data_IF_140439206970
#
_entry.id   IF_140439206970
#
_cell.length_a   1.000
_cell.length_b   1.000
_cell.length_c   1.000
_cell.angle_alpha   90.00
_cell.angle_beta   90.00
_cell.angle_gamma   90.00
#
_symmetry.space_group_name_H-M   'P 1'
#
loop_
_entity.id
_entity.type
_entity.pdbx_description
1 polymer ?
#
# COMPACT_ATOMS: atom_id res chain seq x y z
N UNK A 1 27.18 -18.96 -29.87
CA UNK A 1 28.47 -18.24 -29.65
C UNK A 1 28.04 -17.93 -28.45
N UNK A 2 28.98 -17.61 -27.24
CA UNK A 2 28.40 -16.89 -25.82
C UNK A 2 28.46 -16.03 -25.86
N UNK A 3 26.98 -15.20 -25.79
CA UNK A 3 26.51 -14.02 -25.08
C UNK A 3 27.36 -13.42 -24.74
N UNK A 4 27.94 -11.99 -24.56
CA UNK A 4 28.86 -11.28 -23.77
C UNK A 4 28.17 -11.28 -22.63
N UNK A 5 28.23 -11.62 -21.32
CA UNK A 5 27.58 -11.00 -20.21
C UNK A 5 27.96 -9.69 -19.49
N UNK A 6 26.85 -8.71 -19.99
CA UNK A 6 27.07 -7.76 -19.58
C UNK A 6 27.28 -7.37 -17.95
N UNK A 7 27.44 -6.91 -17.10
CA UNK A 7 28.29 -7.06 -16.00
C UNK A 7 26.62 -6.46 -15.29
N UNK A 8 25.70 -7.35 -14.15
CA UNK A 8 25.05 -6.83 -13.25
C UNK A 8 25.23 -5.91 -12.44
N UNK A 9 26.13 -4.65 -12.20
CA UNK A 9 26.62 -4.55 -11.37
C UNK A 9 25.56 -3.22 -10.86
N UNK A 10 25.35 -2.46 -9.90
CA UNK A 10 24.66 -1.32 -9.52
C UNK A 10 24.52 -0.34 -10.61
N UNK A 11 22.98 0.34 -10.77
CA UNK A 11 23.33 1.19 -11.51
C UNK A 11 24.24 2.53 -11.43
N UNK A 12 24.90 3.20 -12.16
CA UNK A 12 25.73 4.14 -12.28
C UNK A 12 24.93 5.69 -12.20
N UNK A 13 25.79 6.53 -11.13
CA UNK A 13 25.08 7.15 -10.71
C UNK A 13 24.26 8.35 -11.98
N UNK A 14 25.35 8.72 -12.85
CA UNK A 14 24.74 9.36 -14.30
C UNK A 14 23.71 8.46 -14.85
N UNK A 15 23.05 7.01 -14.46
CA UNK A 15 21.82 6.48 -15.24
C UNK A 15 20.83 6.80 -14.14
N UNK A 16 20.64 7.60 -12.91
CA UNK A 16 19.34 8.16 -11.83
C UNK A 16 18.82 9.20 -12.67
N UNK A 17 17.88 8.83 -12.65
CA UNK A 17 16.42 10.12 -12.56
C UNK A 17 16.24 10.56 -10.94
N UNK A 18 16.92 11.66 -10.86
CA UNK A 18 17.21 12.47 -9.75
C UNK A 18 15.74 12.94 -9.31
N UNK A 19 15.04 13.43 -10.31
CA UNK A 19 13.66 14.00 -9.58
C UNK A 19 12.91 12.52 -9.16
N UNK A 20 12.58 11.70 -9.73
CA UNK A 20 12.11 10.59 -9.42
C UNK A 20 12.89 9.95 -7.88
N UNK A 21 13.93 9.73 -7.77
CA UNK A 21 14.49 9.57 -6.25
C UNK A 21 14.26 10.20 -5.54
N UNK A 22 14.18 11.61 -5.96
CA UNK A 22 13.64 12.63 -4.60
C UNK A 22 12.40 12.87 -4.21
N UNK A 23 11.41 12.50 -5.15
CA UNK A 23 9.76 12.63 -4.91
C UNK A 23 9.45 11.19 -4.36
N UNK A 24 10.29 10.09 -4.70
CA UNK A 24 10.52 8.96 -3.36
C UNK A 24 10.45 9.10 -2.18
N UNK A 25 11.96 9.74 -1.95
CA UNK A 25 11.55 10.36 -0.23
C UNK A 25 10.97 11.34 -0.23
N UNK A 26 10.43 11.91 -0.92
CA UNK A 26 9.33 12.87 -0.61
C UNK A 26 7.84 11.72 -0.14
N UNK A 27 7.83 11.14 -1.08
CA UNK A 27 6.53 9.96 -0.91
C UNK A 27 6.60 9.39 0.65
N UNK A 28 7.56 8.42 0.68
CA UNK A 28 8.42 7.85 2.30
C UNK A 28 8.32 8.83 3.24
N UNK A 29 8.57 9.88 2.85
CA UNK A 29 8.74 10.77 4.29
C UNK A 29 7.20 11.25 5.00
N UNK A 30 6.24 11.02 3.86
CA UNK A 30 5.13 11.63 4.23
C UNK A 30 4.08 10.20 4.55
N UNK A 31 4.39 8.71 3.93
CA UNK A 31 3.83 7.68 4.54
C UNK A 31 4.47 7.73 6.03
N UNK A 32 5.82 8.15 6.02
CA UNK A 32 6.42 7.57 7.66
C UNK A 32 5.32 8.55 8.51
N UNK A 33 5.10 10.08 8.35
CA UNK A 33 4.34 11.06 9.32
C UNK A 33 3.17 10.47 9.23
N UNK A 34 2.37 9.56 8.34
CA UNK A 34 0.74 8.50 8.30
C UNK A 34 1.10 8.00 9.59
N UNK A 35 2.43 6.72 9.33
CA UNK A 35 2.16 6.06 10.40
C UNK A 35 2.51 6.09 11.44
N UNK A 36 3.38 7.48 12.15
CA UNK A 36 3.49 7.96 13.22
C UNK A 36 2.18 8.30 13.85
N UNK A 37 1.48 8.96 13.00
CA UNK A 37 -0.02 10.05 13.90
C UNK A 37 -0.50 8.09 14.16
N UNK A 38 -1.07 7.22 13.46
CA UNK A 38 -1.22 6.38 13.30
C UNK A 38 -1.34 5.39 14.87
N UNK A 39 0.29 5.34 15.30
CA UNK A 39 0.88 4.68 16.22
C UNK A 39 0.67 5.68 17.35
N UNK A 40 0.53 6.87 17.28
CA UNK A 40 0.29 8.07 18.30
C UNK A 40 -0.88 7.92 18.61
N UNK A 41 -2.06 7.36 17.50
CA UNK A 41 -3.33 8.03 17.37
C UNK A 41 -4.32 7.46 18.25
N UNK A 42 -5.73 7.28 18.26
CA UNK A 42 -6.50 6.73 18.58
C UNK A 42 -6.91 5.29 18.55
N UNK A 43 -6.79 4.23 19.22
CA UNK A 43 -7.58 2.97 18.70
C UNK A 43 -5.62 1.92 19.46
N UNK A 44 -4.62 2.46 19.13
CA UNK A 44 -3.37 2.08 19.43
C UNK A 44 -2.80 2.56 20.74
N UNK A 45 -2.93 3.84 21.38
CA UNK A 45 -2.29 4.05 22.82
C UNK A 45 -3.45 4.42 23.63
N UNK A 46 -4.13 5.05 23.12
CA UNK A 46 -5.31 6.39 23.89
C UNK A 46 -7.04 6.22 23.29
N UNK A 47 -7.70 6.08 23.44
CA UNK A 47 -9.16 6.28 23.50
C UNK A 47 -9.44 7.93 23.08
N UNK A 48 -10.77 8.22 22.12
CA UNK A 48 -10.94 9.34 21.88
C UNK A 48 -11.04 10.16 22.62
N UNK A 49 -11.63 9.89 23.52
CA UNK A 49 -12.08 10.53 25.15
C UNK A 49 -11.17 10.84 25.72
N UNK A 50 -9.48 10.14 26.01
CA UNK A 50 -8.39 10.08 26.75
C UNK A 50 -7.76 11.75 25.71
N UNK A 51 -7.46 11.12 24.57
CA UNK A 51 -6.96 12.08 23.28
C UNK A 51 -7.55 13.57 23.35
N UNK A 52 -9.57 13.71 23.69
CA UNK A 52 -9.71 14.62 23.59
C UNK A 52 -10.03 15.97 25.08
N UNK A 53 -8.95 15.30 26.26
CA UNK A 53 -8.74 15.61 27.38
C UNK A 53 -7.41 16.00 27.31
N UNK A 54 -6.83 15.96 26.56
CA UNK A 54 -5.40 16.50 26.69
C UNK A 54 -5.33 17.96 25.92
N UNK A 55 -4.50 18.75 26.57
CA UNK A 55 -4.28 20.09 26.69
C UNK A 55 -3.83 20.47 25.26
N UNK A 56 -3.34 19.42 24.34
CA UNK A 56 -2.86 19.75 23.46
C UNK A 56 -4.16 19.32 22.73
N UNK A 57 -5.13 19.04 22.83
CA UNK A 57 -6.33 18.63 21.58
C UNK A 57 -6.58 19.15 20.65
N UNK A 58 -6.61 20.89 21.11
CA UNK A 58 -7.15 21.78 20.01
C UNK A 58 -6.50 21.71 19.14
N UNK A 59 -4.79 22.17 19.59
CA UNK A 59 -3.35 21.38 18.75
C UNK A 59 -3.81 20.53 17.43
N UNK A 60 -3.78 19.53 18.31
CA UNK A 60 -4.01 18.06 17.47
C UNK A 60 -5.13 18.37 16.44
N UNK A 61 -6.55 18.95 16.23
CA UNK A 61 -7.33 18.67 15.69
C UNK A 61 -6.90 19.75 14.25
N UNK A 62 -6.19 20.77 14.46
CA UNK A 62 -5.75 21.33 13.18
C UNK A 62 -4.39 20.99 12.95
N UNK A 63 -3.48 19.97 13.04
CA UNK A 63 -2.44 19.47 12.38
C UNK A 63 -3.26 18.28 12.08
N UNK A 64 -4.31 17.51 12.93
CA UNK A 64 -4.40 16.39 11.88
C UNK A 64 -5.48 16.77 10.45
N UNK A 65 -6.06 17.93 10.39
CA UNK A 65 -6.76 18.87 9.65
C UNK A 65 -5.74 18.65 8.64
N UNK A 66 -4.54 19.80 9.06
CA UNK A 66 -3.97 19.80 7.50
C UNK A 66 -2.91 18.59 7.08
N UNK A 67 -2.91 17.57 8.07
CA UNK A 67 -2.13 16.22 7.71
C UNK A 67 -3.42 15.39 6.95
N UNK A 68 -4.52 15.66 6.88
CA UNK A 68 -5.57 15.03 6.11
C UNK A 68 -5.82 15.38 4.62
N UNK A 69 -5.41 16.90 4.73
CA UNK A 69 -5.39 17.86 3.66
C UNK A 69 -4.26 17.36 2.72
N UNK A 70 -2.86 17.14 3.45
CA UNK A 70 -1.69 17.49 2.53
C UNK A 70 -0.68 15.95 3.02
N UNK A 71 -1.53 15.02 3.50
CA UNK A 71 -0.47 13.99 3.33
C UNK A 71 -1.19 13.04 3.03
N UNK A 72 -1.73 12.52 4.03
CA UNK A 72 -3.13 10.77 4.36
C UNK A 72 -3.25 11.09 2.60
N UNK A 73 -3.43 9.34 2.41
CA UNK A 73 -3.76 9.03 1.24
C UNK A 73 -2.97 9.58 -0.11
N UNK A 74 -2.55 10.97 0.24
CA UNK A 74 -1.87 11.25 -1.23
C UNK A 74 -0.47 11.03 -0.92
N UNK A 75 0.33 10.44 0.03
CA UNK A 75 1.50 10.12 -0.02
C UNK A 75 1.42 8.83 -0.37
N UNK A 76 0.76 7.78 -0.19
CA UNK A 76 0.70 6.70 -0.10
C UNK A 76 0.13 6.86 -1.90
N UNK A 77 -0.69 7.30 -2.78
CA UNK A 77 -0.80 7.96 -3.91
C UNK A 77 0.10 8.10 -4.59
N UNK A 78 1.03 8.88 -4.62
CA UNK A 78 2.29 9.53 -5.18
C UNK A 78 3.67 8.53 -5.02
N UNK A 79 3.66 7.41 -3.66
CA UNK A 79 4.28 6.00 -3.62
C UNK A 79 3.86 5.34 -5.08
N UNK A 80 2.53 5.58 -5.27
CA UNK A 80 2.19 3.77 -5.66
C UNK A 80 2.46 4.51 -7.33
N UNK A 81 2.06 5.45 -7.51
CA UNK A 81 2.69 6.14 -9.06
C UNK A 81 4.09 5.75 -9.57
N UNK A 82 5.20 6.60 -8.66
CA UNK A 82 7.01 6.23 -8.60
C UNK A 82 7.09 4.40 -8.65
N UNK A 83 6.49 4.24 -7.85
CA UNK A 83 6.44 2.69 -7.78
C UNK A 83 6.21 1.78 -9.05
N UNK A 84 5.08 2.23 -9.75
CA UNK A 84 4.98 1.97 -11.07
C UNK A 84 5.75 2.46 -12.28
N UNK A 85 5.88 3.74 -12.10
CA UNK A 85 6.88 4.45 -12.86
C UNK A 85 8.29 3.90 -12.82
N UNK A 86 8.63 3.17 -11.88
CA UNK A 86 10.01 2.57 -11.13
C UNK A 86 9.97 0.90 -11.78
N UNK A 87 8.92 0.65 -11.95
CA UNK A 87 8.61 -0.47 -12.77
C UNK A 87 9.03 -0.57 -13.93
N UNK A 88 8.55 0.80 -14.59
CA UNK A 88 8.77 1.17 -16.12
C UNK A 88 10.17 1.45 -16.41
N UNK A 89 10.93 1.91 -15.74
CA UNK A 89 12.27 2.09 -15.89
C UNK A 89 12.95 1.16 -15.54
N UNK A 90 12.88 0.13 -15.01
CA UNK A 90 13.67 -0.43 -14.65
C UNK A 90 13.51 -2.03 -15.86
N UNK A 91 12.06 -2.00 -16.21
CA UNK A 91 11.80 -2.79 -17.63
C UNK A 91 12.91 -2.28 -18.32
N UNK A 92 12.47 -1.13 -19.27
CA UNK A 92 13.40 -0.72 -19.66
C UNK A 92 14.82 -0.80 -20.30
N UNK A 93 15.66 -0.47 -18.78
CA UNK A 93 16.82 0.24 -18.27
C UNK A 93 17.42 -2.16 -18.41
N UNK A 94 17.01 -2.82 -17.70
CA UNK A 94 17.38 -4.25 -17.98
C UNK A 94 17.05 -4.97 -19.80
N UNK A 95 16.02 -4.59 -20.52
CA UNK A 95 15.46 -4.73 -21.00
C UNK A 95 16.61 -4.45 -22.54
N UNK A 96 17.32 -3.31 -22.74
CA UNK A 96 18.46 -2.43 -23.30
C UNK A 96 19.67 -3.12 -23.01
N UNK A 97 19.81 -3.56 -22.03
CA UNK A 97 20.82 -4.12 -21.54
C UNK A 97 20.85 -5.98 -21.29
N UNK A 98 19.78 -6.48 -22.54
CA UNK A 98 19.86 -7.70 -22.78
C UNK A 98 19.68 -8.42 -21.33
N UNK A 99 19.25 -7.97 -20.19
CA UNK A 99 19.36 -8.64 -18.47
C UNK A 99 18.20 -9.48 -18.39
N UNK A 100 18.10 -10.11 -17.33
CA UNK A 100 16.99 -11.38 -17.00
C UNK A 100 15.92 -9.82 -16.25
N UNK A 101 14.94 -9.28 -17.12
CA UNK A 101 14.09 -8.48 -15.82
C UNK A 101 13.57 -9.08 -15.14
N UNK A 102 12.86 -10.47 -15.32
CA UNK A 102 11.52 -10.98 -15.04
C UNK A 102 12.36 -11.31 -13.74
N UNK A 103 13.97 -12.06 -13.30
CA UNK A 103 14.49 -12.67 -12.43
C UNK A 103 14.58 -11.66 -11.29
N UNK A 104 15.57 -10.41 -11.80
CA UNK A 104 15.47 -9.30 -10.93
C UNK A 104 14.47 -8.64 -10.23
N UNK A 105 12.85 -8.37 -11.00
CA UNK A 105 11.75 -7.97 -10.72
C UNK A 105 11.45 -9.04 -9.61
N UNK A 106 11.25 -10.29 -9.74
CA UNK A 106 10.44 -11.04 -8.94
C UNK A 106 11.14 -11.39 -7.50
N UNK A 107 12.35 -11.39 -7.60
CA UNK A 107 13.44 -11.18 -6.53
C UNK A 107 12.70 -10.14 -5.46
N UNK A 108 12.95 -9.01 -6.09
CA UNK A 108 12.41 -7.67 -5.02
C UNK A 108 11.59 -7.67 -4.86
N UNK A 109 10.18 -7.90 -5.55
CA UNK A 109 9.00 -8.35 -5.08
C UNK A 109 8.74 -9.05 -4.09
N UNK A 110 9.25 -10.41 -4.16
CA UNK A 110 9.22 -11.48 -3.69
C UNK A 110 9.40 -10.77 -2.00
N UNK A 111 10.96 -10.43 -2.04
CA UNK A 111 11.84 -9.89 -0.63
C UNK A 111 10.43 -8.62 -0.17
N UNK A 112 9.92 -8.10 -0.58
CA UNK A 112 9.21 -7.10 -0.95
C UNK A 112 7.66 -7.32 0.16
N UNK A 113 7.72 -8.28 -0.53
CA UNK A 113 5.97 -9.22 -0.15
C UNK A 113 6.23 -10.04 1.12
N UNK A 114 7.35 -10.55 1.61
CA UNK A 114 7.87 -11.01 2.57
C UNK A 114 7.40 -10.74 3.77
N UNK A 115 8.67 -9.30 3.31
CA UNK A 115 8.91 -8.44 4.45
C UNK A 115 7.48 -7.88 4.84
N UNK A 116 5.99 -7.58 3.82
CA UNK A 116 5.36 -7.10 4.14
C UNK A 116 4.47 -7.91 5.09
N UNK A 117 4.62 -9.18 4.74
CA UNK A 117 3.76 -10.35 5.71
C UNK A 117 4.38 -10.05 7.07
N UNK A 118 5.45 -10.55 6.88
CA UNK A 118 6.37 -10.81 8.29
C UNK A 118 6.06 -9.29 8.64
N UNK A 119 5.76 -7.81 8.33
CA UNK A 119 5.49 -7.04 9.14
C UNK A 119 3.48 -6.97 9.50
N UNK A 120 2.77 -6.95 8.95
CA UNK A 120 1.41 -7.34 9.42
C UNK A 120 1.48 -8.31 10.34
N UNK A 121 2.54 -9.59 10.48
CA UNK A 121 2.05 -10.52 11.67
C UNK A 121 3.07 -9.98 12.56
N UNK A 122 3.66 -9.33 12.89
CA UNK A 122 4.81 -8.65 14.23
C UNK A 122 4.50 -7.56 14.38
N UNK A 123 3.93 -6.05 13.82
CA UNK A 123 4.23 -4.74 14.70
C UNK A 123 3.25 -4.31 13.88
N UNK A 124 2.73 -4.09 13.29
CA UNK A 124 1.39 -2.97 12.55
C UNK A 124 0.29 -4.10 11.57
N UNK A 125 -1.35 -4.02 11.80
CA UNK A 125 -2.12 -4.29 11.06
C UNK A 125 -2.13 -3.81 9.59
N UNK A 126 -1.72 -2.53 9.20
CA UNK A 126 -2.36 -1.32 8.57
C UNK A 126 -1.23 -1.46 7.58
N UNK A 127 -0.12 -2.59 7.40
CA UNK A 127 1.28 -2.66 6.79
C UNK A 127 0.49 -2.28 5.08
N UNK A 128 1.24 -1.05 4.54
CA UNK A 128 1.68 -1.30 3.27
C UNK A 128 2.14 -1.79 2.10
N UNK A 129 3.22 -2.42 2.67
CA UNK A 129 4.78 -2.65 1.88
C UNK A 129 3.55 -4.47 1.12
N UNK A 130 2.82 -4.84 1.81
CA UNK A 130 2.43 -6.39 1.55
C UNK A 130 1.32 -5.92 0.31
N UNK A 131 0.72 -4.13 0.26
CA UNK A 131 -0.23 -4.68 -0.92
C UNK A 131 0.38 -3.83 -1.31
N UNK A 132 1.65 -3.09 -2.10
CA UNK A 132 2.26 -3.29 -2.73
C UNK A 132 3.02 -4.08 -3.35
N UNK A 133 3.45 -4.88 -2.70
CA UNK A 133 3.96 -6.36 -3.29
C UNK A 133 3.49 -7.11 -3.54
N UNK A 134 2.00 -7.47 -3.21
CA UNK A 134 1.29 -7.88 -4.41
C UNK A 134 0.59 -7.08 -5.11
N UNK A 135 0.72 -5.72 -5.74
CA UNK A 135 -0.06 -4.98 -6.62
C UNK A 135 1.46 -5.32 -8.02
N UNK A 136 2.25 -5.09 -7.10
CA UNK A 136 3.79 -5.38 -8.17
C UNK A 136 3.32 -6.84 -8.99
N UNK A 137 3.36 -7.47 -8.42
CA UNK A 137 2.70 -9.14 -9.07
C UNK A 137 1.67 -8.90 -10.20
N UNK A 138 0.52 -8.11 -10.04
CA UNK A 138 -0.28 -7.84 -10.72
C UNK A 138 0.04 -6.43 -12.04
N UNK A 139 1.00 -5.72 -11.51
CA UNK A 139 1.63 -5.09 -12.43
C UNK A 139 2.92 -6.15 -13.37
N UNK A 140 3.70 -6.72 -13.38
CA UNK A 140 4.01 -7.93 -14.07
C UNK A 140 3.06 -8.64 -14.86
N UNK A 141 2.07 -9.60 -14.46
CA UNK A 141 1.12 -9.68 -15.30
C UNK A 141 0.22 -9.00 -16.16
N UNK A 142 -0.09 -8.08 -15.93
CA UNK A 142 -0.63 -6.76 -16.33
C UNK A 142 0.05 -6.36 -18.06
N UNK A 143 1.47 -6.55 -17.82
CA UNK A 143 2.57 -5.88 -18.77
C UNK A 143 2.36 -5.73 -20.08
N UNK A 144 1.63 -7.23 -20.85
CA UNK A 144 1.60 -7.66 -21.85
C UNK A 144 -0.06 -7.49 -22.23
N UNK A 145 -1.11 -7.23 -21.51
CA UNK A 145 -1.79 -6.60 -21.58
C UNK A 145 -2.68 -5.12 -22.27
N UNK A 146 -3.20 -5.20 -23.51
CA UNK A 146 -3.09 -4.18 -24.40
C UNK A 146 -4.16 -2.91 -23.67
N UNK A 147 -3.43 -1.47 -24.03
CA UNK A 147 -3.93 -0.36 -23.40
C UNK A 147 -5.45 0.01 -22.48
N UNK A 148 -6.38 -0.34 -24.58
CA UNK A 148 -7.74 -0.62 -23.96
C UNK A 148 -8.24 -1.30 -22.72
N UNK A 149 -7.64 -2.76 -22.66
CA UNK A 149 -8.04 -3.53 -21.56
C UNK A 149 -7.23 -3.02 -20.27
N UNK A 150 -6.19 -2.51 -20.04
CA UNK A 150 -5.59 -1.71 -18.74
C UNK A 150 -6.53 -0.39 -18.50
N UNK A 151 -7.24 0.59 -19.23
CA UNK A 151 -8.08 1.48 -19.10
C UNK A 151 -9.18 0.67 -18.88
N UNK A 152 -10.01 0.09 -19.15
CA UNK A 152 -11.20 -0.60 -18.62
C UNK A 152 -11.22 -1.07 -17.54
N UNK A 153 -10.10 -1.88 -17.22
CA UNK A 153 -9.83 -2.77 -15.83
C UNK A 153 -9.73 -1.31 -14.48
N UNK A 154 -8.55 -0.46 -15.01
CA UNK A 154 -8.79 0.81 -14.17
C UNK A 154 -9.59 1.19 -13.86
N UNK A 155 -10.46 1.82 -14.67
CA UNK A 155 -11.75 2.38 -14.29
C UNK A 155 -12.95 1.17 -13.92
N UNK A 156 -12.78 0.42 -14.28
CA UNK A 156 -14.23 -0.51 -13.27
C UNK A 156 -13.36 -0.64 -11.73
N UNK A 157 -11.88 -0.98 -11.71
CA UNK A 157 -11.89 -0.99 -10.59
C UNK A 157 -12.31 0.49 -9.41
N UNK A 158 -11.76 1.42 -10.11
CA UNK A 158 -12.03 2.99 -9.48
C UNK A 158 -13.60 2.82 -9.72
N UNK A 159 -14.46 2.81 -9.91
CA UNK A 159 -15.81 2.74 -9.84
C UNK A 159 -16.35 2.11 -8.95
N UNK A 160 -15.69 0.23 -8.71
CA UNK A 160 -16.59 -0.80 -8.03
C UNK A 160 -15.44 -1.32 -6.73
N UNK A 161 -14.68 -0.67 -6.87
CA UNK A 161 -13.85 -0.79 -5.54
C UNK A 161 -14.12 -0.69 -4.22
N UNK A 162 -14.35 0.62 -4.40
CA UNK A 162 -14.75 1.59 -3.00
C UNK A 162 -16.44 0.24 -2.37
N UNK A 163 -17.03 0.63 -2.93
CA UNK A 163 -18.33 0.12 -2.58
C UNK A 163 -18.94 -1.41 -2.73
N UNK A 164 -17.68 -1.70 -3.66
CA UNK A 164 -17.27 -3.62 -3.33
C UNK A 164 -16.88 -4.05 -1.58
N UNK A 165 -15.83 -3.03 -1.45
CA UNK A 165 -15.27 -3.09 -0.20
C UNK A 165 -15.87 -3.42 1.23
N UNK A 166 -16.84 -1.90 1.08
CA UNK A 166 -17.87 -0.92 1.67
C UNK A 166 -19.05 -2.16 1.90
N UNK A 167 -19.57 -3.04 0.91
CA UNK A 167 -20.67 -3.55 1.07
C UNK A 167 -20.23 -5.05 1.08
N UNK A 168 -19.19 -5.82 1.12
CA UNK A 168 -18.58 -6.67 1.43
C UNK A 168 -18.36 -7.15 3.65
N UNK A 169 -17.84 -5.50 3.70
CA UNK A 169 -17.65 -5.70 4.96
C UNK A 169 -19.14 -5.16 5.83
N UNK A 170 -19.75 -4.62 5.41
CA UNK A 170 -21.42 -4.18 5.95
C UNK A 170 -21.95 -5.76 5.52
N UNK A 171 -21.77 -6.17 5.17
CA UNK A 171 -22.67 -7.92 4.97
C UNK A 171 -21.73 -8.94 5.96
N UNK A 172 -20.40 -8.81 6.05
CA UNK A 172 -19.95 -9.43 7.44
C UNK A 172 -20.22 -9.01 8.72
N UNK A 173 -20.99 -7.70 9.12
CA UNK A 173 -20.87 -7.31 10.18
C UNK A 173 -22.08 -7.43 10.53
N UNK A 174 -23.15 -7.09 9.20
CA UNK A 174 -24.42 -7.82 9.32
C UNK A 174 -24.63 -9.08 10.18
N UNK A 175 -24.37 -10.10 9.96
CA UNK A 175 -23.75 -12.06 9.61
C UNK A 175 -23.49 -11.55 10.98
N UNK A 176 -22.35 -11.42 11.53
CA UNK A 176 -21.93 -11.51 13.08
C UNK A 176 -22.60 -10.72 14.31
N UNK A 177 -23.57 -9.62 13.73
CA UNK A 177 -24.79 -9.20 14.90
C UNK A 177 -25.90 -9.81 14.81
N UNK A 178 -26.36 -10.85 13.32
CA UNK A 178 -26.91 -11.50 13.62
C UNK A 178 -26.62 -12.98 14.22
N UNK A 179 -25.88 -13.32 14.34
CA UNK A 179 -25.38 -14.76 14.99
C UNK A 179 -25.03 -14.18 16.56
N UNK A 180 -24.91 -13.24 16.75
CA UNK A 180 -24.54 -12.82 18.44
C UNK A 180 -25.89 -12.45 18.67
N UNK A 181 -26.96 -12.11 18.06
CA UNK A 181 -28.40 -12.32 18.67
C UNK A 181 -29.00 -13.61 18.74
N UNK A 182 -28.92 -14.34 17.45
CA UNK A 182 -29.40 -15.71 17.78
C UNK A 182 -28.63 -16.57 19.01
N UNK A 183 -27.12 -16.56 19.04
CA UNK A 183 -26.42 -17.12 20.99
C UNK A 183 -27.09 -16.83 22.02
N UNK A 184 -27.37 -15.41 22.47
CA UNK A 184 -28.27 -14.74 23.44
C UNK A 184 -29.33 -15.34 23.15
N UNK A 185 -30.60 -14.90 21.89
CA UNK A 185 -31.68 -15.51 22.76
C UNK A 185 -31.38 -17.72 23.02
N UNK A 186 -30.78 -17.97 22.47
CA UNK A 186 -30.30 -19.63 22.75
C UNK A 186 -30.46 -19.96 23.72
N UNK A 187 -29.17 -18.66 24.80
CA UNK A 187 -28.64 -18.62 25.88
C UNK A 187 -29.76 -18.53 26.99
N UNK A 188 -30.96 -17.32 26.29
CA UNK A 188 -31.56 -17.05 27.36
C UNK A 188 -33.26 -18.22 27.42
N UNK A 189 -33.31 -18.76 26.36
CA UNK A 189 -34.25 -19.83 26.24
C UNK A 189 -33.98 -21.22 26.78
N UNK A 190 -32.86 -21.19 27.49
CA UNK A 190 -32.43 -22.58 27.64
C UNK A 190 -32.24 -22.88 29.58
N UNK A 191 -33.26 -21.34 30.28
CA UNK A 191 -33.18 -21.53 31.70
C UNK A 191 -34.56 -21.55 32.00
#
# INVERSE_FOLDING_TARGET
>A
MPHPTLPTGPTRQGDRYEILDVLRGFALLGVLIANLVELGGEGVLATADQLAALPSAAMDEQTNWLLNLFIFDKANTLFAILFGAGFWIMLERLSARGAAFEQIYLRRIALLTAFGFLHLLGWFAWDILHVYGLMAFVLLLSRKMPVRTMFWAGLLLMIFARPMIEGFIGQNAYLSAQMDLAYTDAAVLGR
#
